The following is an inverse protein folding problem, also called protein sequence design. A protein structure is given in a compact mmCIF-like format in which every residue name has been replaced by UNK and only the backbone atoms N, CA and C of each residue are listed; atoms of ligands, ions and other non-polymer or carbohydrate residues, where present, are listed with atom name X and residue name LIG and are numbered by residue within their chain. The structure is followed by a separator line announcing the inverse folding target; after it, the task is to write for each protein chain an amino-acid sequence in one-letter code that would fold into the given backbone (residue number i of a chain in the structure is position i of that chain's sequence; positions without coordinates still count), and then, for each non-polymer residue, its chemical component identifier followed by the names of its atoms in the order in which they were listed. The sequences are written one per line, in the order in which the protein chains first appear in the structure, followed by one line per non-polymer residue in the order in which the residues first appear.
data_IF_351191510199
#
_entry.id   IF_351191510199
#
_cell.length_a   1.000
_cell.length_b   1.000
_cell.length_c   1.000
_cell.angle_alpha   90.00
_cell.angle_beta   90.00
_cell.angle_gamma   90.00
#
_symmetry.space_group_name_H-M   'P 1'
#
loop_
_entity.id
_entity.type
_entity.pdbx_description
1 polymer ?
#
# COMPACT_ATOMS: atom_id res chain seq x y z
N UNK A 1 -30.65 1.75 2.82
CA UNK A 1 -29.19 1.80 1.93
C UNK A 1 -28.54 0.86 2.29
N UNK A 2 -28.50 0.39 0.58
CA UNK A 2 -28.06 -0.88 0.57
C UNK A 2 -26.60 -0.60 1.03
N UNK A 3 -25.59 -1.29 2.19
CA UNK A 3 -24.70 -1.06 2.51
C UNK A 3 -23.76 -1.55 0.98
N UNK A 4 -22.64 -0.74 0.42
CA UNK A 4 -21.69 -0.43 -0.33
C UNK A 4 -21.02 -1.97 -0.08
N UNK A 5 -21.49 -3.48 -0.77
CA UNK A 5 -20.59 -4.61 -0.11
C UNK A 5 -18.78 -4.20 -0.71
N UNK A 6 -18.58 -3.24 -1.94
CA UNK A 6 -17.41 -3.30 -2.22
C UNK A 6 -16.88 -1.55 -1.34
N UNK A 7 -15.93 -1.31 -0.16
CA UNK A 7 -15.53 -0.44 0.43
C UNK A 7 -14.05 -0.09 -0.09
N UNK A 8 -13.76 1.39 -0.42
CA UNK A 8 -12.53 2.15 -0.56
C UNK A 8 -11.41 1.86 0.48
N UNK A 9 -10.15 1.32 0.30
CA UNK A 9 -9.08 1.37 1.11
C UNK A 9 -7.95 1.71 0.88
N UNK A 10 -7.19 1.84 1.47
CA UNK A 10 -5.92 2.73 1.52
C UNK A 10 -4.75 1.37 1.62
N UNK A 11 -3.97 1.39 0.55
CA UNK A 11 -2.83 -0.11 0.51
C UNK A 11 -1.77 1.35 1.20
N UNK A 12 -0.96 1.35 2.74
CA UNK A 12 0.17 2.56 2.52
C UNK A 12 1.35 1.78 2.30
N UNK A 13 2.75 2.34 1.47
CA UNK A 13 3.76 1.60 1.58
C UNK A 13 4.14 1.13 2.80
N UNK A 14 4.90 0.03 2.72
CA UNK A 14 6.03 0.16 3.91
C UNK A 14 7.68 0.65 3.24
N UNK A 15 7.50 0.96 2.11
CA UNK A 15 9.39 1.51 1.64
C UNK A 15 9.58 2.53 2.99
N UNK A 16 11.11 2.92 2.85
CA UNK A 16 12.06 3.75 3.51
C UNK A 16 12.38 4.36 2.01
N UNK A 17 12.95 5.20 2.49
CA UNK A 17 13.29 6.47 1.35
C UNK A 17 15.40 6.33 1.81
N UNK A 18 15.96 6.91 1.45
CA UNK A 18 17.57 6.83 1.37
C UNK A 18 17.90 7.51 3.15
N UNK A 19 17.23 8.70 3.61
CA UNK A 19 17.08 8.84 4.46
C UNK A 19 16.25 8.25 5.68
N UNK A 20 16.34 7.30 5.46
CA UNK A 20 15.47 6.62 6.60
C UNK A 20 13.75 6.65 6.81
N UNK A 21 13.58 7.70 6.53
CA UNK A 21 11.66 7.83 6.31
C UNK A 21 10.83 7.17 6.00
N UNK A 22 9.56 6.89 6.02
CA UNK A 22 8.93 6.45 5.39
C UNK A 22 8.46 6.95 4.32
N UNK A 23 7.92 6.68 2.88
CA UNK A 23 7.69 7.21 1.79
C UNK A 23 6.54 7.73 1.89
N UNK A 24 5.62 7.57 2.49
CA UNK A 24 3.92 7.99 2.67
C UNK A 24 3.21 7.59 1.37
N UNK A 25 3.62 7.02 0.48
CA UNK A 25 2.93 6.86 -0.32
C UNK A 25 2.13 5.41 -0.25
N UNK A 26 0.81 6.06 -0.99
CA UNK A 26 -0.16 5.26 -0.84
C UNK A 26 -0.94 5.24 -2.18
N UNK A 27 -1.75 3.35 -2.35
CA UNK A 27 -2.39 3.50 -3.58
C UNK A 27 -3.84 3.19 -2.46
N UNK A 28 -5.30 3.58 -3.40
CA UNK A 28 -6.48 3.66 -3.25
C UNK A 28 -6.91 2.31 -4.13
N UNK A 29 -7.56 1.56 -3.45
CA UNK A 29 -8.17 0.55 -4.13
C UNK A 29 -9.73 -0.40 -3.44
N UNK A 30 -10.19 -0.99 -3.97
CA UNK A 30 -11.84 -1.34 -3.51
C UNK A 30 -11.77 -2.70 -3.31
N UNK A 31 -12.15 -3.13 -2.04
CA UNK A 31 -12.19 -4.44 -1.59
C UNK A 31 -13.64 -5.02 -1.08
N UNK A 32 -13.81 -5.75 -1.39
CA UNK A 32 -15.22 -6.89 -1.05
C UNK A 32 -14.75 -7.37 0.53
N UNK A 33 -15.52 -6.82 1.67
CA UNK A 33 -15.29 -7.07 2.97
C UNK A 33 -15.97 -8.37 3.60
N UNK A 34 -17.12 -8.92 2.46
CA UNK A 34 -17.70 -10.35 2.88
C UNK A 34 -16.41 -11.12 1.92
N UNK A 35 -16.06 -11.07 0.93
CA UNK A 35 -15.32 -12.23 0.26
C UNK A 35 -13.76 -12.17 1.08
N UNK A 36 -13.30 -10.93 0.85
CA UNK A 36 -12.07 -10.71 1.62
C UNK A 36 -12.34 -10.16 2.73
N UNK A 37 -11.91 -10.94 3.98
CA UNK A 37 -12.00 -10.86 5.43
C UNK A 37 -10.55 -10.50 5.65
N UNK A 38 -9.43 -10.98 5.47
CA UNK A 38 -8.26 -10.77 5.67
C UNK A 38 -7.93 -9.28 5.18
N UNK A 39 -6.49 -8.84 5.96
CA UNK A 39 -6.19 -7.39 5.52
C UNK A 39 -5.39 -8.04 3.80
N UNK A 40 -5.71 -6.98 3.03
CA UNK A 40 -5.02 -7.02 1.92
C UNK A 40 -3.03 -6.66 2.52
N UNK A 41 -2.32 -7.59 1.96
CA UNK A 41 -0.71 -7.04 1.73
C UNK A 41 -0.59 -7.59 0.12
N UNK A 42 -0.41 -6.74 -0.60
CA UNK A 42 0.21 -6.54 -2.38
C UNK A 42 1.67 -6.07 -2.43
N UNK A 43 2.19 -6.81 -3.20
CA UNK A 43 3.73 -5.96 -3.31
C UNK A 43 3.49 -5.08 -4.44
N UNK A 44 3.57 -4.05 -4.55
CA UNK A 44 3.45 -2.94 -5.64
C UNK A 44 4.84 -2.26 -5.85
N UNK A 45 5.21 -1.26 -7.19
CA UNK A 45 6.12 -0.38 -6.99
C UNK A 45 5.94 0.47 -6.24
N UNK A 46 6.83 1.16 -5.61
CA UNK A 46 6.84 2.49 -4.91
C UNK A 46 7.83 3.08 -5.75
N UNK A 47 7.57 4.44 -6.55
CA UNK A 47 8.60 5.26 -7.11
C UNK A 47 9.60 5.85 -5.65
N UNK A 48 9.24 6.13 -4.52
CA UNK A 48 10.15 6.93 -3.73
C UNK A 48 10.80 5.77 -2.97
N UNK A 49 10.36 4.11 -2.49
CA UNK A 49 11.22 3.63 -1.84
C UNK A 49 12.28 3.55 -2.49
N UNK A 50 13.75 3.57 -1.73
CA UNK A 50 15.12 3.34 -1.67
C UNK A 50 15.29 2.01 -2.11
N UNK A 51 15.96 1.48 -2.95
CA UNK A 51 16.27 0.02 -3.52
C UNK A 51 17.89 0.25 -2.48
N UNK A 52 18.14 -0.79 -1.83
CA UNK A 52 19.23 -0.74 -1.45
C UNK A 52 20.25 -1.73 -1.79
N UNK A 53 19.88 -2.80 -3.16
CA UNK A 53 20.75 -3.05 -3.59
C UNK A 53 21.19 -2.29 -5.36
N UNK A 54 20.69 -1.34 -5.57
CA UNK A 54 20.27 -0.76 -6.89
C UNK A 54 20.89 0.68 -6.52
N UNK A 55 21.26 0.66 -5.21
CA UNK A 55 21.45 2.49 -5.04
C UNK A 55 20.51 3.63 -5.11
N UNK A 56 19.36 3.44 -5.51
CA UNK A 56 18.28 3.89 -6.72
C UNK A 56 17.07 3.72 -6.14
N UNK A 57 15.96 4.98 -6.15
CA UNK A 57 15.19 5.28 -5.93
C UNK A 57 14.40 4.44 -6.45
N UNK A 58 13.20 3.69 -6.11
CA UNK A 58 12.06 2.85 -7.08
C UNK A 58 12.63 1.63 -6.62
N UNK A 59 11.50 0.79 -5.81
CA UNK A 59 11.54 -0.21 -5.37
C UNK A 59 10.10 -1.11 -5.06
N UNK A 60 9.75 -2.15 -6.01
CA UNK A 60 8.60 -2.90 -5.23
C UNK A 60 8.54 -3.06 -4.36
N UNK A 61 7.46 -3.37 -3.36
CA UNK A 61 7.87 -2.97 -1.87
C UNK A 61 6.38 -3.50 -1.44
N UNK A 62 6.46 -4.20 -0.27
CA UNK A 62 5.07 -4.22 0.37
C UNK A 62 4.11 -3.21 0.58
N UNK A 63 2.81 -3.28 0.24
CA UNK A 63 1.66 -2.64 0.45
C UNK A 63 1.07 -3.13 1.80
N UNK A 64 0.73 -2.59 2.53
CA UNK A 64 -0.28 -3.02 3.91
C UNK A 64 -1.73 -2.37 3.50
N UNK A 65 -2.55 -2.66 3.73
CA UNK A 65 -4.02 -2.44 4.35
C UNK A 65 -4.50 -1.51 5.34
N UNK A 66 -5.09 -0.08 5.44
CA UNK A 66 -5.31 0.03 5.87
C UNK A 66 -6.45 1.08 5.26
N UNK A 67 -7.47 1.87 6.49
CA UNK A 67 -8.58 2.39 6.51
C UNK A 67 -8.44 4.05 5.60
N UNK A 68 -9.61 3.55 4.62
CA UNK A 68 -9.57 5.20 4.40
C UNK A 68 -10.23 6.03 5.37
N UNK A 69 -9.57 7.31 5.56
CA UNK A 69 -10.35 8.46 6.67
C UNK A 69 -11.13 9.68 5.58
#
# INVERSE_FOLDING_TARGET
MASKVREKIKLVSTGKKKDGKPTKTFYTTSKNKRQTTEKINIKKFDPKAFNAENGKSGAHVIFKEDKIK
#
